data_IF_461840906392
#
_entry.id   IF_461840906392
#
_cell.length_a   1.000
_cell.length_b   1.000
_cell.length_c   1.000
_cell.angle_alpha   90.00
_cell.angle_beta   90.00
_cell.angle_gamma   90.00
#
_symmetry.space_group_name_H-M   'P 1'
#
loop_
_entity.id
_entity.type
_entity.pdbx_description
1 polymer ?
#
# COMPACT_ATOMS: atom_id res chain seq x y z
N UNK A 1 -36.41 -13.61 -5.49
CA UNK A 1 -36.06 -11.84 -5.29
C UNK A 1 -34.82 -11.48 -6.15
N UNK A 2 -34.93 -10.95 -7.42
CA UNK A 2 -33.53 -11.02 -8.56
C UNK A 2 -32.34 -9.47 -7.76
N UNK A 3 -31.20 -10.82 -7.27
CA UNK A 3 -29.65 -10.23 -7.02
C UNK A 3 -29.46 -9.40 -8.01
N UNK A 4 -29.62 -8.05 -7.78
CA UNK A 4 -28.78 -7.14 -8.65
C UNK A 4 -27.61 -6.87 -8.57
N UNK A 5 -26.64 -7.14 -9.48
CA UNK A 5 -25.35 -7.33 -9.00
C UNK A 5 -24.86 -5.47 -8.60
N UNK A 6 -24.17 -5.07 -7.56
CA UNK A 6 -23.14 -4.10 -7.38
C UNK A 6 -22.37 -4.49 -8.10
N UNK A 7 -22.28 -3.44 -9.76
CA UNK A 7 -21.37 -2.57 -10.55
C UNK A 7 -20.51 -1.57 -9.70
N UNK A 8 -19.22 -1.53 -9.14
CA UNK A 8 -18.29 -1.05 -9.01
C UNK A 8 -17.52 -0.15 -9.80
N UNK A 9 -18.31 0.98 -10.09
CA UNK A 9 -18.15 2.07 -11.31
C UNK A 9 -16.99 2.72 -10.56
N UNK A 10 -15.91 2.21 -11.19
CA UNK A 10 -14.30 2.94 -10.89
C UNK A 10 -14.53 4.33 -11.85
N UNK A 11 -15.92 4.91 -12.13
CA UNK A 11 -15.90 6.51 -12.87
C UNK A 11 -16.25 7.42 -11.98
N UNK A 12 -15.47 7.75 -11.40
CA UNK A 12 -15.53 9.07 -10.59
C UNK A 12 -14.39 10.00 -10.70
N UNK A 13 -12.95 9.83 -11.08
CA UNK A 13 -12.10 10.72 -11.50
C UNK A 13 -11.50 10.73 -12.66
N UNK A 14 -12.37 9.99 -13.74
CA UNK A 14 -12.50 10.53 -15.09
C UNK A 14 -11.98 11.84 -15.73
N UNK A 15 -10.97 12.44 -15.65
CA UNK A 15 -10.84 13.57 -17.10
C UNK A 15 -9.55 13.87 -17.03
N UNK A 16 -8.13 12.71 -16.35
CA UNK A 16 -7.02 12.70 -17.30
C UNK A 16 -6.46 12.31 -17.18
N UNK A 17 -6.41 11.77 -18.39
CA UNK A 17 -5.80 9.99 -18.88
C UNK A 17 -4.80 9.49 -17.91
N UNK A 18 -5.19 8.88 -16.98
CA UNK A 18 -4.11 8.27 -16.00
C UNK A 18 -3.68 7.33 -16.71
N UNK A 19 -2.03 7.37 -16.77
CA UNK A 19 -1.42 6.35 -17.37
C UNK A 19 -1.51 5.44 -16.85
N UNK A 20 -2.20 4.56 -17.62
CA UNK A 20 -2.50 3.18 -16.77
C UNK A 20 -1.45 1.84 -17.04
N UNK A 21 -0.43 1.83 -16.15
CA UNK A 21 0.26 0.78 -16.28
C UNK A 21 -0.54 -0.49 -16.29
N UNK A 22 -0.58 -1.01 -17.47
CA UNK A 22 -1.35 -2.48 -17.54
C UNK A 22 -0.37 -3.70 -16.57
N UNK A 23 -1.07 -4.27 -15.98
CA UNK A 23 -0.48 -5.61 -15.55
C UNK A 23 -0.33 -6.15 -16.88
N UNK A 24 1.05 -6.93 -17.03
CA UNK A 24 2.00 -7.21 -18.38
C UNK A 24 0.39 -8.74 -18.74
N UNK A 25 0.16 -8.62 -19.77
CA UNK A 25 -0.77 -9.61 -20.61
C UNK A 25 -0.66 -10.88 -20.40
N UNK A 26 0.50 -11.14 -20.08
CA UNK A 26 1.56 -12.47 -19.49
C UNK A 26 2.76 -11.51 -18.57
N UNK A 27 2.65 -12.26 -17.27
CA UNK A 27 3.74 -12.10 -16.13
C UNK A 27 4.46 -13.17 -16.74
N UNK A 28 5.45 -13.12 -18.01
CA UNK A 28 6.35 -13.62 -18.05
C UNK A 28 7.51 -14.00 -16.38
N UNK A 29 7.48 -14.78 -16.28
CA UNK A 29 8.54 -15.16 -14.88
C UNK A 29 9.73 -15.30 -15.81
N UNK A 30 10.19 -14.31 -16.16
CA UNK A 30 11.88 -14.04 -16.88
C UNK A 30 11.85 -12.95 -16.26
N UNK A 31 13.04 -12.39 -15.22
CA UNK A 31 13.75 -11.66 -15.00
C UNK A 31 14.32 -10.75 -16.42
N UNK A 32 13.92 -9.51 -16.80
CA UNK A 32 14.96 -8.50 -17.52
C UNK A 32 16.60 -8.76 -16.71
N UNK A 33 16.75 -8.90 -15.96
CA UNK A 33 18.06 -9.53 -15.65
C UNK A 33 18.83 -11.20 -16.24
N UNK A 34 17.74 -12.23 -16.19
CA UNK A 34 18.18 -12.50 -17.01
C UNK A 34 17.90 -13.34 -18.39
N UNK A 35 17.19 -12.02 -19.06
CA UNK A 35 17.34 -12.54 -20.63
C UNK A 35 18.54 -12.01 -21.31
N UNK A 36 19.05 -12.96 -22.00
CA UNK A 36 20.08 -12.60 -22.87
C UNK A 36 19.90 -11.26 -24.53
N UNK A 37 18.58 -11.18 -24.63
CA UNK A 37 18.23 -10.66 -25.82
C UNK A 37 18.34 -9.25 -25.42
N UNK A 38 18.23 -8.93 -24.06
CA UNK A 38 18.20 -7.17 -23.52
C UNK A 38 19.75 -6.51 -24.01
N UNK A 39 19.77 -5.37 -24.53
CA UNK A 39 21.08 -4.58 -23.98
C UNK A 39 21.44 -4.35 -22.20
N UNK A 40 22.34 -4.40 -22.14
CA UNK A 40 22.61 -3.94 -20.54
C UNK A 40 23.94 -3.09 -20.51
N UNK A 41 23.59 -1.85 -20.00
CA UNK A 41 24.54 -0.95 -19.68
C UNK A 41 25.26 -1.52 -18.35
N UNK A 42 26.52 -1.48 -18.12
CA UNK A 42 27.17 -1.82 -16.85
C UNK A 42 27.27 -0.21 -16.05
N UNK A 43 27.05 -0.26 -14.96
CA UNK A 43 26.60 0.59 -13.76
C UNK A 43 28.26 1.10 -13.36
N UNK A 44 29.75 0.05 -13.45
CA UNK A 44 30.85 0.59 -13.84
C UNK A 44 30.94 1.39 -14.79
N UNK A 45 30.81 1.90 -16.03
CA UNK A 45 30.27 2.56 -17.37
C UNK A 45 30.18 4.33 -16.68
N UNK A 46 29.23 4.06 -15.84
CA UNK A 46 28.71 5.07 -15.70
C UNK A 46 28.84 5.72 -14.31
N UNK A 47 29.22 5.38 -13.63
CA UNK A 47 29.50 5.73 -12.25
C UNK A 47 28.33 6.35 -11.71
N UNK A 48 28.84 5.87 -10.20
CA UNK A 48 27.53 7.20 -9.07
C UNK A 48 26.55 7.91 -9.75
N UNK A 49 27.21 9.31 -9.82
CA UNK A 49 26.97 10.90 -10.29
C UNK A 49 26.06 10.03 -11.44
N UNK A 50 27.01 9.57 -12.64
CA UNK A 50 25.88 9.63 -13.92
C UNK A 50 24.61 8.87 -13.85
N UNK A 51 24.93 7.68 -13.04
CA UNK A 51 23.61 7.15 -13.04
C UNK A 51 22.23 7.56 -11.96
N UNK A 52 22.57 8.54 -11.67
CA UNK A 52 22.07 9.62 -10.37
C UNK A 52 21.63 10.28 -11.12
N UNK A 53 22.05 11.02 -12.23
CA UNK A 53 21.79 12.03 -13.06
C UNK A 53 20.72 11.42 -13.91
N UNK A 54 20.85 10.16 -14.67
CA UNK A 54 20.14 9.45 -15.61
C UNK A 54 18.67 9.34 -15.05
N UNK A 55 18.90 8.95 -14.32
CA UNK A 55 17.59 8.45 -13.28
C UNK A 55 16.74 9.04 -12.53
N UNK A 56 17.49 10.27 -11.86
CA UNK A 56 16.37 11.43 -11.62
C UNK A 56 16.39 12.51 -12.89
N UNK A 57 16.53 12.54 -13.97
CA UNK A 57 16.10 13.36 -15.48
C UNK A 57 14.52 12.90 -15.18
N UNK A 58 13.69 14.17 -15.22
CA UNK A 58 12.44 14.23 -15.77
C UNK A 58 11.59 14.08 -14.12
N UNK A 59 12.20 14.59 -13.39
CA UNK A 59 11.34 14.75 -11.96
C UNK A 59 11.52 15.91 -11.31
N UNK A 60 10.02 16.84 -12.01
CA UNK A 60 10.34 17.87 -11.65
C UNK A 60 9.28 18.26 -10.32
N UNK A 61 10.13 19.43 -9.79
CA UNK A 61 9.61 19.75 -8.46
C UNK A 61 8.16 20.16 -8.81
N UNK A 62 7.22 20.08 -8.16
CA UNK A 62 5.67 20.05 -8.51
C UNK A 62 5.02 21.00 -7.16
N UNK A 63 5.71 20.42 -6.07
CA UNK A 63 4.92 21.43 -4.53
C UNK A 63 6.10 22.95 -4.28
N UNK A 64 5.04 23.49 -3.82
CA UNK A 64 5.41 25.14 -3.97
C UNK A 64 6.56 25.02 -2.34
N UNK A 65 6.23 23.91 -1.64
CA UNK A 65 7.07 23.80 -0.04
C UNK A 65 8.66 22.95 -0.54
N UNK A 66 8.52 22.46 -2.08
CA UNK A 66 10.04 21.92 -2.71
C UNK A 66 10.78 23.21 -2.94
N UNK A 67 11.99 24.08 -2.11
CA UNK A 67 12.57 24.99 -2.85
C UNK A 67 13.54 24.72 -3.44
N UNK A 68 14.60 23.14 -3.00
CA UNK A 68 15.55 22.67 -3.28
C UNK A 68 15.48 21.30 -3.62
N UNK A 69 15.48 20.60 -5.08
CA UNK A 69 15.42 19.06 -4.60
C UNK A 69 17.02 18.56 -4.79
N UNK A 70 16.97 17.55 -5.83
CA UNK A 70 18.05 16.43 -6.47
C UNK A 70 19.07 17.53 -6.76
N UNK A 71 20.25 17.35 -6.91
CA UNK A 71 21.72 18.21 -7.35
C UNK A 71 22.55 19.33 -5.81
N UNK A 72 21.85 18.81 -4.84
CA UNK A 72 22.81 19.35 -3.65
C UNK A 72 23.16 18.56 -2.55
N UNK A 73 23.30 18.69 -1.84
CA UNK A 73 23.83 17.95 -0.35
C UNK A 73 22.82 17.66 0.53
N UNK A 74 21.68 18.55 -0.09
CA UNK A 74 20.14 18.75 0.84
C UNK A 74 19.10 19.20 0.23
N UNK A 75 17.84 18.78 0.44
CA UNK A 75 16.78 19.04 -0.25
C UNK A 75 16.14 20.59 0.75
N UNK A 76 15.86 21.37 0.63
CA UNK A 76 14.88 22.09 1.31
C UNK A 76 13.53 22.59 1.28
N UNK A 77 12.96 22.65 2.35
CA UNK A 77 11.68 22.35 2.14
C UNK A 77 11.31 23.46 3.14
N UNK A 78 10.19 24.03 2.99
CA UNK A 78 9.23 25.08 3.55
C UNK A 78 7.84 24.92 3.99
N UNK A 79 7.40 24.42 5.15
CA UNK A 79 6.03 24.49 5.39
C UNK A 79 5.21 25.33 5.86
N UNK A 80 5.60 26.44 6.17
CA UNK A 80 5.21 27.30 6.84
C UNK A 80 4.36 27.29 8.24
N UNK A 81 3.57 27.29 8.61
CA UNK A 81 2.62 27.15 9.74
C UNK A 81 1.95 25.77 9.88
N UNK A 82 2.52 24.78 8.70
CA UNK A 82 1.94 22.92 8.70
C UNK A 82 2.41 22.83 9.49
N UNK A 83 2.24 21.15 10.11
CA UNK A 83 3.27 20.29 10.90
C UNK A 83 3.94 19.25 9.57
N UNK A 84 5.24 19.13 9.92
CA UNK A 84 5.74 17.88 9.05
C UNK A 84 5.46 16.93 9.42
N UNK A 85 4.72 15.40 8.46
CA UNK A 85 4.61 14.20 8.79
C UNK A 85 5.66 13.16 8.18
N UNK A 86 6.43 12.29 8.75
CA UNK A 86 7.52 11.80 7.94
C UNK A 86 7.08 9.90 8.47
N UNK A 87 7.42 9.61 7.25
CA UNK A 87 7.42 8.33 7.37
C UNK A 87 8.20 7.41 6.41
N UNK A 88 9.30 6.57 6.60
CA UNK A 88 10.02 5.74 6.49
C UNK A 88 10.12 4.36 6.54
N UNK A 89 10.01 3.43 5.00
CA UNK A 89 9.90 2.09 4.66
C UNK A 89 11.33 1.68 4.39
N UNK A 90 11.51 0.51 4.39
CA UNK A 90 13.11 -0.38 3.83
C UNK A 90 12.12 -1.41 3.21
N UNK A 91 12.72 -1.80 2.14
CA UNK A 91 12.12 -2.96 1.14
C UNK A 91 13.43 -3.93 0.65
N UNK A 92 13.46 -4.80 1.02
CA UNK A 92 14.68 -5.80 0.64
C UNK A 92 14.19 -6.66 0.20
N UNK A 93 14.81 -7.13 -0.85
CA UNK A 93 14.96 -8.15 -1.68
C UNK A 93 14.93 -9.95 -1.13
N UNK A 94 14.00 -10.84 -1.37
CA UNK A 94 13.78 -12.05 -0.98
C UNK A 94 13.35 -11.61 0.62
N UNK A 95 12.69 -10.72 0.92
CA UNK A 95 12.03 -10.47 2.15
C UNK A 95 10.94 -9.77 1.90
N UNK A 96 10.71 -8.82 0.98
CA UNK A 96 9.33 -8.11 1.06
C UNK A 96 9.06 -8.11 -0.64
N UNK A 97 9.54 -8.66 -1.62
CA UNK A 97 9.14 -8.35 -2.81
C UNK A 97 10.37 -9.69 -3.33
N UNK A 98 9.93 -10.55 -4.45
CA UNK A 98 10.45 -11.42 -5.43
C UNK A 98 10.66 -10.76 -6.53
N UNK A 99 11.88 -10.56 -7.11
CA UNK A 99 11.91 -10.52 -8.37
C UNK A 99 11.50 -11.35 -9.55
N UNK A 100 11.13 -12.26 -9.56
CA UNK A 100 10.67 -13.69 -10.39
C UNK A 100 9.31 -13.26 -10.80
N UNK A 101 8.59 -12.76 -9.87
CA UNK A 101 6.95 -12.16 -10.12
C UNK A 101 7.05 -11.11 -10.18
N UNK A 102 7.65 -10.10 -9.72
CA UNK A 102 7.09 -8.55 -9.58
C UNK A 102 8.36 -7.55 -10.20
N UNK A 103 7.61 -7.32 -11.38
CA UNK A 103 8.13 -6.52 -12.29
C UNK A 103 8.96 -5.10 -11.44
N UNK A 104 10.07 -4.79 -12.10
CA UNK A 104 10.72 -3.57 -11.66
C UNK A 104 9.87 -2.18 -11.72
N UNK A 105 9.01 -2.26 -12.56
CA UNK A 105 7.98 -1.14 -12.45
C UNK A 105 7.23 -0.96 -11.63
N UNK A 106 6.44 -2.14 -11.15
CA UNK A 106 5.66 -2.22 -10.33
C UNK A 106 6.21 -2.26 -8.98
N UNK A 107 7.72 -2.80 -8.65
CA UNK A 107 8.30 -2.90 -7.74
C UNK A 107 8.35 -0.50 -7.21
N UNK A 108 9.18 -0.12 -7.79
CA UNK A 108 9.50 1.33 -7.92
C UNK A 108 7.61 1.83 -7.50
N UNK A 109 6.74 1.70 -8.51
CA UNK A 109 5.62 2.13 -7.97
C UNK A 109 5.16 1.73 -6.07
N UNK A 110 4.91 0.68 -5.89
CA UNK A 110 4.46 -0.01 -4.80
C UNK A 110 5.56 0.74 -3.63
N UNK A 111 7.09 0.84 -3.78
CA UNK A 111 7.60 1.48 -2.93
C UNK A 111 7.76 2.72 -2.39
N UNK A 112 7.24 3.46 -3.27
CA UNK A 112 6.57 4.91 -2.88
C UNK A 112 4.98 4.60 -2.31
N UNK A 113 4.32 3.67 -2.84
CA UNK A 113 2.50 4.19 -2.44
C UNK A 113 3.03 3.45 -0.88
N UNK A 114 3.44 2.60 -0.74
CA UNK A 114 3.80 1.81 0.86
C UNK A 114 3.97 3.24 1.96
N UNK A 115 4.81 3.84 1.06
CA UNK A 115 5.39 5.15 2.65
C UNK A 115 4.90 6.29 2.04
N UNK A 116 3.42 6.43 1.57
CA UNK A 116 2.59 6.97 1.11
C UNK A 116 1.86 7.29 1.93
N UNK A 117 1.29 5.46 1.89
CA UNK A 117 -0.14 5.26 2.97
C UNK A 117 0.21 5.95 4.40
N UNK A 118 1.37 5.51 5.19
CA UNK A 118 1.93 6.28 6.21
C UNK A 118 1.57 7.82 6.42
N UNK A 119 1.37 8.71 5.56
CA UNK A 119 1.38 9.78 5.32
C UNK A 119 -0.23 10.33 5.49
N UNK A 120 -1.15 9.33 4.45
CA UNK A 120 -2.71 9.38 4.74
C UNK A 120 -2.96 8.68 6.01
N UNK A 121 -2.91 7.87 6.54
CA UNK A 121 -3.12 6.97 7.56
C UNK A 121 -2.99 8.57 9.30
N UNK A 122 -1.93 9.50 8.87
CA UNK A 122 -1.90 10.54 9.60
C UNK A 122 -3.06 11.74 9.37
N UNK A 123 -3.81 11.30 8.19
CA UNK A 123 -4.58 12.20 7.50
C UNK A 123 -4.10 13.83 7.47
N UNK A 124 -2.61 13.69 6.69
CA UNK A 124 -1.99 14.22 6.26
C UNK A 124 -1.52 14.52 4.37
N UNK A 125 -1.23 15.48 3.64
CA UNK A 125 -0.80 14.73 2.28
C UNK A 125 0.99 15.15 2.18
N UNK A 126 1.36 14.48 1.66
CA UNK A 126 2.48 13.99 0.90
C UNK A 126 2.27 14.55 0.15
N UNK A 127 3.87 15.44 0.32
CA UNK A 127 4.68 16.47 -0.44
C UNK A 127 5.50 15.85 -1.08
N UNK A 128 6.49 15.16 -0.74
CA UNK A 128 8.12 15.20 -1.18
C UNK A 128 8.65 13.79 -0.63
N UNK A 129 8.98 12.66 -1.47
CA UNK A 129 9.61 11.61 -0.82
C UNK A 129 11.29 11.77 -1.32
N UNK A 130 12.43 11.53 -0.42
CA UNK A 130 13.57 10.65 -0.72
C UNK A 130 13.44 9.55 -1.15
N UNK A 131 14.36 8.73 -2.34
CA UNK A 131 14.38 7.52 -2.04
C UNK A 131 16.02 6.78 -2.42
N UNK A 132 16.63 6.20 -1.55
CA UNK A 132 17.73 5.60 -1.12
C UNK A 132 17.34 4.24 -1.95
N UNK A 133 18.80 3.46 -2.92
CA UNK A 133 19.12 2.32 -3.14
C UNK A 133 20.46 1.63 -3.46
N UNK A 134 20.02 0.72 -2.89
CA UNK A 134 21.60 -0.39 -2.66
C UNK A 134 21.13 -1.31 -3.65
N UNK A 135 22.44 -1.36 -4.77
CA UNK A 135 21.78 -2.33 -5.86
C UNK A 135 23.41 -3.07 -5.96
N UNK A 136 23.38 -4.64 -6.66
CA UNK A 136 24.29 -5.58 -6.48
C UNK A 136 24.78 -5.08 -7.97
N UNK A 137 25.47 -5.74 -8.71
CA UNK A 137 26.49 -5.25 -9.69
C UNK A 137 25.70 -6.21 -10.99
N UNK A 138 24.85 -7.18 -10.31
CA UNK A 138 23.81 -8.08 -11.59
C UNK A 138 22.79 -6.74 -12.12
N UNK A 139 22.58 -5.84 -11.21
CA UNK A 139 21.34 -4.70 -12.25
C UNK A 139 21.58 -3.73 -13.68
N UNK A 140 21.84 -4.55 -14.36
CA UNK A 140 22.33 -3.13 -15.58
C UNK A 140 21.09 -1.88 -15.52
N UNK A 141 21.76 -0.85 -15.92
CA UNK A 141 20.90 0.37 -16.05
C UNK A 141 19.52 0.54 -16.69
N UNK A 142 18.99 -0.44 -17.37
CA UNK A 142 17.90 -0.64 -18.03
C UNK A 142 17.03 -0.70 -16.86
N UNK A 143 17.31 -1.94 -15.84
CA UNK A 143 16.90 -2.53 -14.94
C UNK A 143 16.09 -1.24 -13.84
N UNK A 144 17.07 -0.37 -13.75
CA UNK A 144 17.07 0.63 -12.38
C UNK A 144 16.33 1.78 -13.77
N UNK A 145 16.26 1.88 -14.53
CA UNK A 145 15.62 2.70 -14.97
C UNK A 145 14.02 2.22 -15.28
N UNK A 146 13.88 1.23 -15.05
CA UNK A 146 12.46 0.22 -15.33
C UNK A 146 11.76 0.80 -13.59
N UNK A 147 12.94 0.48 -12.92
CA UNK A 147 12.67 0.91 -11.38
C UNK A 147 11.81 2.43 -11.27
N UNK A 148 12.77 2.95 -11.56
CA UNK A 148 12.97 4.85 -11.99
C UNK A 148 11.65 5.32 -12.62
N UNK A 149 10.75 4.27 -13.35
CA UNK A 149 9.89 4.55 -14.10
C UNK A 149 8.57 4.30 -13.31
N UNK A 150 8.89 3.73 -12.63
CA UNK A 150 7.43 3.13 -11.28
C UNK A 150 7.55 4.03 -10.39
N UNK A 151 8.71 4.78 -9.70
CA UNK A 151 8.48 5.60 -8.84
C UNK A 151 7.79 6.93 -9.47
N UNK A 152 8.18 7.34 -10.93
CA UNK A 152 8.07 8.67 -11.15
C UNK A 152 6.79 8.77 -11.39
N UNK A 153 6.11 6.95 -11.97
CA UNK A 153 4.51 7.07 -12.10
C UNK A 153 3.89 7.40 -10.80
N UNK A 154 4.02 6.79 -9.61
CA UNK A 154 3.74 7.15 -8.09
C UNK A 154 3.80 8.62 -7.51
N UNK A 155 5.10 9.19 -8.38
CA UNK A 155 5.47 10.83 -8.20
C UNK A 155 3.94 11.39 -8.87
N UNK A 156 3.74 10.94 -10.27
CA UNK A 156 2.96 11.90 -10.93
C UNK A 156 1.37 11.75 -10.67
N UNK A 157 1.03 10.31 -10.06
CA UNK A 157 -0.48 10.10 -9.99
C UNK A 157 -0.55 11.05 -8.41
N UNK A 158 0.11 10.49 -7.28
CA UNK A 158 0.16 11.32 -6.04
C UNK A 158 0.52 12.34 -5.77
N UNK A 159 1.02 13.38 -6.90
CA UNK A 159 2.06 14.34 -7.33
C UNK A 159 2.57 14.88 -5.61
N UNK A 160 3.64 14.53 -5.67
CA UNK A 160 4.87 14.51 -4.84
C UNK A 160 6.23 14.48 -5.48
N UNK A 161 7.24 15.16 -5.12
CA UNK A 161 8.36 15.45 -5.33
C UNK A 161 9.84 14.47 -5.07
N UNK A 162 9.62 13.98 -6.09
CA UNK A 162 11.21 13.56 -5.55
C UNK A 162 12.55 14.48 -5.47
N UNK A 163 12.96 14.71 -4.15
CA UNK A 163 13.92 15.61 -3.88
C UNK A 163 15.33 15.16 -3.29
N UNK A 164 15.29 14.24 -3.38
CA UNK A 164 16.78 13.64 -2.81
C UNK A 164 16.76 12.13 -3.11
N UNK A 165 17.82 11.44 -2.30
CA UNK A 165 18.27 10.32 -2.02
C UNK A 165 19.40 9.66 -1.99
N UNK A 166 19.79 8.31 -2.48
CA UNK A 166 21.09 7.66 -2.19
C UNK A 166 21.10 7.16 -3.05
N UNK A 167 22.64 6.48 -3.38
CA UNK A 167 22.95 5.03 -4.18
C UNK A 167 24.16 4.88 -3.97
N UNK A 168 24.08 4.13 -3.67
CA UNK A 168 25.20 2.59 -2.99
C UNK A 168 25.15 1.27 -3.74
N UNK A 169 26.47 0.64 -3.16
CA UNK A 169 26.22 -0.96 -3.90
C UNK A 169 25.73 -2.22 -2.78
N UNK A 170 25.74 -2.78 -3.37
CA UNK A 170 25.14 -4.36 -2.21
C UNK A 170 25.78 -5.32 -2.66
N UNK A 171 26.25 -6.42 -1.94
CA UNK A 171 26.48 -7.10 -2.15
C UNK A 171 26.12 -8.39 -2.42
N UNK A 172 24.34 -8.07 -1.97
CA UNK A 172 23.70 -9.09 -2.26
C UNK A 172 22.11 -8.28 -2.76
N UNK A 173 21.34 -8.62 -3.71
CA UNK A 173 20.39 -8.09 -4.04
C UNK A 173 20.19 -6.84 -4.30
N UNK A 174 18.37 -6.16 -4.47
CA UNK A 174 18.25 -4.95 -4.18
C UNK A 174 17.45 -4.42 -3.49
N UNK A 175 17.82 -3.17 -2.37
CA UNK A 175 17.00 -2.73 -1.28
C UNK A 175 17.10 -1.28 -1.40
N UNK A 176 15.70 -1.23 -1.51
CA UNK A 176 15.37 0.39 -1.38
C UNK A 176 14.57 0.54 -0.35
N UNK A 177 14.93 2.26 -0.11
CA UNK A 177 14.53 2.87 1.23
C UNK A 177 13.76 4.10 0.34
N UNK A 178 12.44 4.08 1.25
CA UNK A 178 11.80 5.39 0.73
C UNK A 178 11.60 6.25 2.18
N UNK A 179 11.92 8.19 2.12
CA UNK A 179 11.06 8.18 3.35
C UNK A 179 10.04 9.42 2.94
N UNK A 180 8.80 9.44 2.78
CA UNK A 180 8.04 10.23 3.00
C UNK A 180 7.48 11.21 3.55
N UNK A 181 7.54 12.67 2.77
CA UNK A 181 7.36 14.05 4.09
C UNK A 181 6.13 14.74 3.52
N UNK A 182 4.79 14.46 4.71
CA UNK A 182 3.93 15.21 3.93
C UNK A 182 3.71 16.38 5.24
N UNK A 183 2.19 16.81 4.82
CA UNK A 183 2.04 18.36 5.88
C UNK A 183 0.87 18.31 6.02
N UNK A 184 0.28 18.40 7.30
CA UNK A 184 -1.25 18.91 7.95
C UNK A 184 -0.85 20.31 8.71
N UNK A 185 -2.15 20.67 9.23
CA UNK A 185 -2.08 21.78 10.11
C UNK A 185 -2.34 20.59 11.58
N UNK A 186 -1.64 21.60 12.34
CA UNK A 186 -2.05 20.26 13.39
C UNK A 186 -3.51 19.80 14.44
N UNK A 187 -4.17 20.52 14.09
CA UNK A 187 -5.61 20.44 14.16
C UNK A 187 -6.16 18.84 13.61
N UNK A 188 -5.86 19.05 12.43
CA UNK A 188 -6.30 18.10 11.34
C UNK A 188 -5.51 16.20 11.12
N UNK A 189 -4.41 16.55 12.16
CA UNK A 189 -3.10 15.57 12.41
C UNK A 189 -4.25 14.52 12.91
N UNK A 190 -4.48 13.17 13.06
CA UNK A 190 -5.27 12.49 13.55
C UNK A 190 -3.98 11.09 13.81
N UNK A 191 -4.17 10.55 14.77
CA UNK A 191 -3.13 9.72 15.76
C UNK A 191 -3.82 8.02 15.32
N UNK A 192 -3.26 7.51 15.89
CA UNK A 192 -3.38 5.83 16.60
C UNK A 192 -4.20 5.85 17.31
N UNK A 193 -4.25 6.52 18.61
CA UNK A 193 -4.78 6.88 19.79
C UNK A 193 -5.94 7.68 19.79
N UNK A 194 -6.86 7.83 20.73
CA UNK A 194 -8.35 8.75 20.48
C UNK A 194 -8.98 7.94 20.08
N UNK A 195 -9.34 6.77 19.92
CA UNK A 195 -10.52 5.94 19.40
C UNK A 195 -11.31 5.78 21.25
N UNK A 196 -12.86 5.87 21.22
CA UNK A 196 -13.66 6.12 22.50
C UNK A 196 -14.42 5.33 22.24
N UNK A 197 -14.97 4.77 23.34
CA UNK A 197 -16.09 3.98 23.63
C UNK A 197 -17.40 4.38 22.30
N UNK A 198 -18.00 3.41 22.09
CA UNK A 198 -19.07 3.94 21.12
C UNK A 198 -18.95 4.38 19.93
N UNK A 199 -17.53 5.16 19.43
CA UNK A 199 -16.82 5.33 18.01
C UNK A 199 -17.19 3.99 16.97
N UNK A 200 -17.56 4.10 15.86
CA UNK A 200 -17.81 3.61 15.05
C UNK A 200 -16.05 2.96 14.48
N UNK A 201 -16.23 1.68 13.92
CA UNK A 201 -14.61 0.97 13.29
C UNK A 201 -15.14 1.23 11.68
N UNK A 202 -14.39 2.24 10.68
CA UNK A 202 -14.80 1.96 9.46
C UNK A 202 -13.38 1.92 8.54
N UNK A 203 -13.19 0.78 7.69
CA UNK A 203 -12.32 0.48 6.73
C UNK A 203 -12.53 1.33 5.76
N UNK A 204 -12.21 1.37 4.85
CA UNK A 204 -11.90 2.00 3.16
C UNK A 204 -11.96 0.48 2.39
N UNK A 205 -12.25 0.53 1.70
CA UNK A 205 -11.88 -0.46 0.08
C UNK A 205 -12.55 -2.16 0.50
N UNK A 206 -11.80 -2.96 -0.04
CA UNK A 206 -12.22 -4.35 0.40
C UNK A 206 -10.21 -4.80 0.74
N UNK A 207 -10.67 -5.97 1.48
CA UNK A 207 -9.20 -6.32 2.31
C UNK A 207 -8.97 -7.78 2.25
N UNK A 208 -7.67 -7.67 1.97
CA UNK A 208 -7.11 -9.56 1.79
C UNK A 208 -6.94 -10.19 0.09
N UNK A 209 -7.11 -9.04 -0.32
CA UNK A 209 -6.99 -9.51 -1.41
C UNK A 209 -5.87 -9.66 -2.59
N UNK A 210 -4.75 -8.32 -1.35
CA UNK A 210 -3.21 -8.47 -1.94
C UNK A 210 -2.53 -9.73 -1.71
N UNK A 211 -2.79 -10.20 0.01
CA UNK A 211 -2.22 -11.13 0.30
C UNK A 211 -2.67 -12.87 -0.58
N UNK A 212 -3.92 -12.48 -0.93
CA UNK A 212 -4.47 -13.69 -2.11
C UNK A 212 -3.53 -13.78 -3.39
N UNK A 213 -3.21 -12.15 -4.01
CA UNK A 213 -2.11 -11.98 -4.94
C UNK A 213 -1.33 -12.38 -4.95
N UNK A 214 -0.43 -12.39 -3.75
CA UNK A 214 0.58 -13.32 -3.10
C UNK A 214 0.69 -14.74 -3.54
N UNK A 215 0.07 -15.62 -2.48
CA UNK A 215 -0.44 -16.53 -2.71
C UNK A 215 -0.50 -17.31 -3.85
N UNK A 216 -1.14 -16.64 -4.77
CA UNK A 216 -1.58 -16.94 -6.15
C UNK A 216 0.03 -16.80 -7.12
N UNK A 217 0.01 -15.64 -6.66
CA UNK A 217 1.99 -15.66 -7.39
C UNK A 217 2.86 -16.77 -7.51
N UNK A 218 3.48 -16.98 -5.93
CA UNK A 218 3.81 -17.93 -5.31
C UNK A 218 3.91 -19.18 -5.94
N UNK A 219 2.22 -19.29 -5.71
CA UNK A 219 2.02 -20.77 -6.42
C UNK A 219 2.69 -20.60 -8.04
N UNK A 220 2.14 -20.08 -8.26
CA UNK A 220 2.66 -20.04 -9.88
C UNK A 220 4.27 -19.83 -10.23
N UNK A 221 4.34 -19.42 -9.75
CA UNK A 221 5.83 -18.81 -9.86
C UNK A 221 6.61 -20.59 -9.14
N UNK A 222 6.29 -21.55 -8.47
CA UNK A 222 6.87 -23.13 -7.72
C UNK A 222 5.98 -23.29 -9.12
N UNK A 223 5.20 -23.97 -9.95
CA UNK A 223 4.40 -24.24 -10.80
C UNK A 223 5.44 -24.29 -11.94
N UNK A 224 5.60 -23.00 -12.31
CA UNK A 224 6.81 -22.68 -13.75
C UNK A 224 8.02 -22.88 -13.20
N UNK A 225 8.92 -22.73 -11.83
CA UNK A 225 9.98 -23.77 -11.56
C UNK A 225 10.56 -25.00 -12.42
N UNK A 226 8.69 -25.82 -11.86
CA UNK A 226 9.14 -27.07 -12.01
C UNK A 226 8.79 -27.47 -13.52
N UNK A 227 8.06 -26.96 -14.05
CA UNK A 227 8.03 -27.20 -16.05
C UNK A 227 7.52 -25.20 -16.66
N UNK A 228 9.13 -24.87 -16.91
CA UNK A 228 8.98 -23.64 -17.39
C UNK A 228 8.28 -23.22 -19.36
N UNK A 229 8.09 -24.30 -19.41
CA UNK A 229 6.66 -24.40 -20.69
C UNK A 229 5.28 -24.32 -20.80
N UNK A 230 5.21 -24.56 -19.20
CA UNK A 230 3.81 -23.80 -18.87
C UNK A 230 3.86 -22.84 -18.19
N UNK A 231 2.60 -21.78 -19.29
CA UNK A 231 2.44 -20.58 -18.65
C UNK A 231 1.44 -20.49 -17.79
N UNK A 232 1.58 -19.63 -16.86
CA UNK A 232 0.60 -19.87 -15.79
C UNK A 232 -0.74 -18.89 -16.45
N UNK A 233 -1.98 -19.25 -15.68
CA UNK A 233 -3.12 -18.72 -15.99
C UNK A 233 -3.55 -17.57 -15.28
N UNK A 234 -3.10 -16.17 -15.49
CA UNK A 234 -3.38 -15.42 -14.19
C UNK A 234 -4.72 -14.49 -14.36
N UNK A 235 -5.15 -14.79 -15.66
CA UNK A 235 -6.39 -14.00 -15.83
C UNK A 235 -7.50 -14.07 -15.07
N UNK A 236 -7.66 -15.34 -14.16
CA UNK A 236 -9.38 -15.28 -13.12
C UNK A 236 -8.34 -14.26 -11.96
N UNK A 237 -7.38 -14.24 -11.51
CA UNK A 237 -7.04 -13.63 -10.79
C UNK A 237 -6.62 -12.07 -10.91
N UNK A 238 -6.66 -11.37 -11.82
CA UNK A 238 -5.95 -10.66 -12.14
C UNK A 238 -6.05 -9.13 -11.30
N UNK A 239 -7.27 -9.20 -10.40
CA UNK A 239 -7.82 -8.31 -9.48
C UNK A 239 -6.60 -8.62 -7.96
N UNK A 240 -6.73 -9.22 -7.56
CA UNK A 240 -5.79 -10.05 -6.30
C UNK A 240 -4.38 -9.65 -6.82
N UNK A 241 -3.77 -9.72 -7.97
CA UNK A 241 -2.52 -9.81 -8.30
C UNK A 241 -2.27 -7.71 -8.41
N UNK A 242 -3.33 -7.33 -9.13
CA UNK A 242 -3.38 -5.93 -9.11
C UNK A 242 -2.93 -5.50 -7.61
N UNK A 243 -3.94 -5.73 -6.62
CA UNK A 243 -3.67 -5.70 -5.15
C UNK A 243 -2.47 -5.78 -4.67
N UNK A 244 -1.77 -6.95 -4.94
CA UNK A 244 -0.34 -6.96 -4.66
C UNK A 244 0.41 -6.37 -5.31
N UNK A 245 0.64 -6.48 -6.87
CA UNK A 245 1.95 -5.92 -7.46
C UNK A 245 1.49 -4.08 -7.41
N UNK A 246 0.52 -3.26 -7.48
CA UNK A 246 0.64 -2.47 -7.48
C UNK A 246 -1.02 -1.80 -6.52
N UNK A 247 -0.37 -2.03 -5.45
CA UNK A 247 -1.52 -1.57 -4.28
C UNK A 247 -1.56 0.32 -4.34
N UNK A 248 -2.92 0.89 -3.95
CA UNK A 248 -2.80 2.42 -3.77
C UNK A 248 -3.24 2.69 -2.50
N UNK A 249 -2.17 3.64 -2.16
CA UNK A 249 -2.58 4.82 -0.98
C UNK A 249 -4.28 5.89 -0.92
N UNK A 250 -4.48 5.66 0.14
CA UNK A 250 -5.59 6.19 -0.13
C UNK A 250 -5.75 7.47 0.28
N UNK A 251 -4.73 8.52 -0.34
CA UNK A 251 -5.43 9.83 -0.66
C UNK A 251 -6.64 10.22 -0.66
N UNK A 252 -7.21 9.60 -1.88
CA UNK A 252 -8.83 9.75 -2.11
C UNK A 252 -9.92 9.67 -0.96
N UNK A 253 -9.40 8.77 0.55
CA UNK A 253 -10.12 9.11 1.02
C UNK A 253 -10.07 9.71 2.22
N UNK A 254 -8.75 10.35 2.36
CA UNK A 254 -8.35 11.57 3.07
C UNK A 254 -9.00 12.87 2.87
N UNK A 255 -9.34 13.14 1.35
CA UNK A 255 -9.92 14.03 0.75
C UNK A 255 -11.48 13.81 0.58
N UNK A 256 -11.98 12.41 0.61
CA UNK A 256 -13.31 12.43 1.05
C UNK A 256 -13.86 12.79 2.16
N UNK A 257 -13.17 11.96 3.75
CA UNK A 257 -13.53 12.77 4.82
C UNK A 257 -13.16 14.27 4.57
N UNK A 258 -12.46 14.80 4.21
CA UNK A 258 -12.45 16.54 4.42
C UNK A 258 -13.72 17.03 3.71
N UNK A 259 -13.92 16.44 2.79
CA UNK A 259 -14.93 16.94 2.03
C UNK A 259 -16.39 16.78 2.96
N UNK A 260 -16.63 15.86 3.50
CA UNK A 260 -17.50 15.00 4.28
C UNK A 260 -17.85 16.07 5.60
N UNK A 261 -16.38 16.73 6.19
CA UNK A 261 -16.42 17.25 7.43
C UNK A 261 -16.79 15.95 8.60
N UNK A 262 -15.82 15.18 8.01
CA UNK A 262 -15.36 13.88 9.03
C UNK A 262 -14.06 13.89 9.39
N UNK A 263 -13.75 14.02 10.82
CA UNK A 263 -12.37 14.08 11.34
C UNK A 263 -11.83 12.99 11.91
N UNK A 264 -11.72 11.27 11.82
CA UNK A 264 -11.53 10.62 12.76
C UNK A 264 -10.90 10.80 13.76
N UNK A 265 -11.27 9.96 14.91
CA UNK A 265 -10.99 10.05 16.23
C UNK A 265 -9.84 9.68 16.56
N UNK A 266 -9.42 8.10 15.57
CA UNK A 266 -8.69 7.42 15.43
C UNK A 266 -8.24 7.05 14.27
N UNK A 267 -7.09 6.67 13.64
CA UNK A 267 -6.73 6.13 12.28
C UNK A 267 -5.19 5.89 12.08
N UNK A 268 -4.93 4.24 11.28
CA UNK A 268 -4.14 3.62 10.41
C UNK A 268 -4.31 3.29 9.53
N UNK A 269 -3.30 2.48 8.47
CA UNK A 269 -3.29 2.20 7.42
C UNK A 269 -3.45 0.76 7.74
N UNK A 270 -3.81 -0.47 6.65
CA UNK A 270 -3.95 -2.03 6.85
C UNK A 270 -2.72 -2.38 6.64
N UNK A 271 -1.45 -2.38 7.16
CA UNK A 271 0.06 -2.90 6.18
C UNK A 271 0.17 -4.93 6.71
N UNK A 272 -0.15 -5.09 8.08
CA UNK A 272 -0.24 -6.58 8.39
C UNK A 272 -1.15 -7.33 8.82
N UNK A 273 -2.18 -6.86 8.40
CA UNK A 273 -3.70 -7.12 8.56
C UNK A 273 -4.59 -6.65 9.31
N UNK A 274 -5.67 -7.01 9.44
CA UNK A 274 -7.02 -5.68 9.55
C UNK A 274 -6.87 -5.82 11.61
N UNK A 275 -6.54 -7.52 11.75
CA UNK A 275 -6.63 -7.57 13.64
C UNK A 275 -5.04 -7.25 14.12
N UNK A 276 -4.48 -6.80 13.41
CA UNK A 276 -3.18 -6.45 14.04
C UNK A 276 -3.27 -5.00 14.44
N UNK A 277 -3.72 -4.11 12.99
CA UNK A 277 -4.02 -2.61 13.44
C UNK A 277 -5.13 -2.09 14.18
N UNK A 278 -6.18 -2.78 14.03
CA UNK A 278 -7.31 -2.48 14.98
C UNK A 278 -6.77 -3.10 16.14
N UNK A 279 -5.90 -3.78 16.59
CA UNK A 279 -5.56 -4.01 18.37
C UNK A 279 -4.23 -3.28 18.86
N UNK A 280 -3.63 -2.89 17.36
CA UNK A 280 -2.99 -1.48 18.20
C UNK A 280 -3.55 -0.28 17.82
N UNK A 281 -5.00 0.11 17.96
CA UNK A 281 -5.69 1.25 17.39
C UNK A 281 -6.15 1.15 18.95
N UNK A 282 -6.76 -0.15 19.61
CA UNK A 282 -7.65 -0.53 21.07
C UNK A 282 -6.29 0.14 22.03
N UNK A 283 -4.79 -0.65 21.57
CA UNK A 283 -4.21 -0.69 22.39
C UNK A 283 -3.74 0.60 23.21
N UNK A 284 -3.68 1.75 21.85
CA UNK A 284 -2.79 2.99 22.08
C UNK A 284 -4.05 3.46 22.73
N UNK A 285 -5.38 3.17 22.34
CA UNK A 285 -6.82 4.82 22.99
C UNK A 285 -7.21 3.85 24.18
N UNK A 286 -6.60 2.78 24.71
CA UNK A 286 -7.13 1.92 26.31
C UNK A 286 -8.36 1.82 26.36
N UNK A 287 -9.47 0.94 25.01
CA UNK A 287 -10.16 0.35 24.68
C UNK A 287 -10.81 -0.82 23.89
N UNK A 288 -11.87 -1.62 23.91
CA UNK A 288 -12.14 -2.84 23.61
C UNK A 288 -12.88 -2.90 22.14
N UNK A 289 -12.69 -3.86 21.28
CA UNK A 289 -13.42 -3.32 20.27
C UNK A 289 -14.32 -4.98 20.57
N UNK A 290 -15.44 -4.37 19.35
CA UNK A 290 -16.65 -5.67 18.69
C UNK A 290 -16.86 -5.58 17.20
N UNK A 291 -15.58 -6.41 16.62
CA UNK A 291 -15.53 -6.38 15.02
C UNK A 291 -16.60 -7.88 14.61
N UNK A 292 -17.74 -6.92 13.54
CA UNK A 292 -18.51 -7.84 12.86
C UNK A 292 -18.10 -8.70 11.77
N UNK A 293 -17.86 -9.79 11.88
CA UNK A 293 -17.37 -10.59 10.71
C UNK A 293 -18.02 -10.76 9.04
N UNK A 294 -19.43 -10.51 9.59
CA UNK A 294 -20.31 -10.23 7.78
C UNK A 294 -19.97 -8.96 7.35
N UNK A 295 -19.69 -7.64 8.37
CA UNK A 295 -19.43 -6.77 7.86
C UNK A 295 -18.27 -6.18 7.21
N UNK A 296 -16.91 -7.25 7.24
CA UNK A 296 -15.68 -7.52 6.88
C UNK A 296 -15.93 -7.20 5.21
N UNK A 297 -15.61 -6.10 4.84
CA UNK A 297 -15.47 -6.25 2.73
C UNK A 297 -15.07 -7.03 1.93
N UNK A 298 -15.03 -8.08 1.41
CA UNK A 298 -14.55 -8.75 0.68
C UNK A 298 -15.15 -8.94 -0.65
N UNK A 299 -13.84 -8.98 -1.77
CA UNK A 299 -14.20 -8.96 -2.88
C UNK A 299 -14.81 -10.22 -3.52
N UNK A 300 -15.30 -10.47 -4.35
CA UNK A 300 -15.93 -11.94 -4.70
C UNK A 300 -14.54 -12.53 -5.31
N UNK A 301 -13.88 -11.72 -5.99
CA UNK A 301 -12.70 -13.23 -6.85
C UNK A 301 -11.91 -13.12 -5.29
N UNK A 302 -11.60 -12.94 -4.06
CA UNK A 302 -10.65 -13.01 -3.06
C UNK A 302 -11.35 -13.96 -2.42
N UNK A 303 -13.16 -13.81 -2.14
CA UNK A 303 -13.91 -15.50 -1.53
C UNK A 303 -13.44 -16.41 -2.42
N UNK A 304 -13.87 -16.53 -3.86
CA UNK A 304 -13.91 -17.89 -5.01
C UNK A 304 -12.20 -18.13 -5.07
N UNK A 305 -11.24 -17.08 -4.76
CA UNK A 305 -9.74 -17.98 -4.69
C UNK A 305 -9.51 -18.31 -3.52
N UNK A 306 -10.11 -18.06 -2.28
CA UNK A 306 -10.01 -18.77 -1.22
C UNK A 306 -10.63 -20.06 -0.69
N UNK A 307 -11.65 -19.99 -1.77
CA UNK A 307 -12.01 -21.38 -1.39
C UNK A 307 -11.34 -22.35 -2.13
N UNK A 308 -11.13 -21.66 -3.59
CA UNK A 308 -10.28 -23.29 -4.55
C UNK A 308 -8.32 -23.34 -3.24
N UNK A 309 -8.05 -21.94 -2.99
CA UNK A 309 -7.04 -22.47 -2.31
C UNK A 309 -6.89 -22.78 -0.81
N UNK A 310 -8.16 -23.21 -0.45
CA UNK A 310 -8.57 -24.02 1.09
C UNK A 310 -8.48 -23.15 2.43
N UNK A 311 -8.58 -21.62 2.06
CA UNK A 311 -8.36 -20.61 3.08
C UNK A 311 -9.46 -20.06 3.46
N UNK A 312 -10.15 -19.31 4.43
CA UNK A 312 -10.89 -18.53 4.84
C UNK A 312 -10.86 -17.33 4.65
N UNK A 313 -11.70 -16.61 3.88
CA UNK A 313 -11.40 -15.50 3.30
C UNK A 313 -11.65 -14.26 4.77
N UNK A 314 -12.10 -14.89 5.90
CA UNK A 314 -12.38 -14.04 6.77
C UNK A 314 -10.60 -14.29 7.49
N UNK A 315 -10.36 -15.15 7.43
CA UNK A 315 -8.84 -15.24 8.12
C UNK A 315 -7.87 -14.39 7.04
N UNK A 316 -8.02 -14.38 6.37
CA UNK A 316 -7.38 -13.75 4.86
C UNK A 316 -7.16 -12.47 5.39
N UNK A 317 -8.40 -11.77 5.30
CA UNK A 317 -8.65 -10.38 5.57
C UNK A 317 -8.20 -9.78 6.63
N UNK A 318 -8.19 -10.43 7.86
CA UNK A 318 -7.72 -10.26 9.21
C UNK A 318 -6.45 -10.41 9.65
N UNK A 319 -5.78 -11.08 8.85
CA UNK A 319 -3.90 -11.48 8.94
C UNK A 319 -3.09 -11.58 7.78
N UNK A 320 -3.50 -11.00 6.54
CA UNK A 320 -2.98 -11.14 5.25
C UNK A 320 -2.09 -10.05 4.84
N UNK A 321 -2.69 -8.89 5.26
CA UNK A 321 -1.67 -7.23 5.05
C UNK A 321 -1.68 -7.03 3.52
N UNK A 322 -0.90 -6.31 3.58
CA UNK A 322 -0.48 -5.56 2.28
C UNK A 322 -1.82 -4.85 1.68
N UNK A 323 -2.84 -4.65 2.37
CA UNK A 323 -4.21 -3.97 1.45
C UNK A 323 -3.73 -2.70 1.53
N UNK A 324 -3.14 -1.66 2.06
CA UNK A 324 -2.85 -0.48 2.42
C UNK A 324 -4.10 0.33 2.08
N UNK A 325 -5.44 -0.20 2.90
CA UNK A 325 -6.70 0.78 3.57
C UNK A 325 -6.74 1.40 4.66
N UNK A 326 -7.16 2.14 4.91
CA UNK A 326 -7.73 3.08 5.84
C UNK A 326 -8.62 2.67 7.01
N UNK A 327 -8.07 1.67 7.80
CA UNK A 327 -8.52 1.90 9.22
C UNK A 327 -8.69 2.86 10.00
N UNK A 328 -10.12 3.58 10.32
CA UNK A 328 -10.08 4.53 11.26
C UNK A 328 -11.39 4.43 12.22
N UNK A 329 -11.87 5.23 13.05
CA UNK A 329 -12.77 5.30 14.08
C UNK A 329 -13.38 6.82 13.91
N UNK A 330 -14.90 6.41 14.27
CA UNK A 330 -15.46 8.02 14.03
C UNK A 330 -16.13 8.34 15.24
N UNK A 331 -17.07 9.30 15.21
CA UNK A 331 -17.90 9.24 16.24
C UNK A 331 -19.36 9.06 15.89
N UNK A 332 -20.47 8.16 16.48
CA UNK A 332 -21.70 7.94 15.94
C UNK A 332 -22.41 9.05 15.31
N UNK A 333 -22.32 10.28 15.60
CA UNK A 333 -22.89 11.71 15.53
C UNK A 333 -22.12 11.71 13.94
N UNK A 334 -21.14 11.25 13.11
CA UNK A 334 -20.65 11.45 12.23
C UNK A 334 -21.08 10.51 11.13
N UNK A 335 -21.77 9.50 11.02
CA UNK A 335 -22.29 8.17 10.94
C UNK A 335 -22.80 8.25 9.58
N UNK A 336 -24.18 9.58 9.36
CA UNK A 336 -24.80 9.98 8.32
C UNK A 336 -24.26 10.67 7.05
N UNK A 337 -22.93 10.75 7.61
CA UNK A 337 -22.23 11.62 6.69
C UNK A 337 -21.29 10.51 5.79
N UNK A 338 -21.13 9.62 6.55
CA UNK A 338 -20.58 8.20 5.44
C UNK A 338 -21.56 7.40 5.23
N UNK A 339 -22.74 7.52 5.27
CA UNK A 339 -23.66 6.14 5.33
C UNK A 339 -23.88 5.86 3.69
N UNK A 340 -23.67 4.76 3.33
CA UNK A 340 -23.94 4.64 2.05
C UNK A 340 -23.32 4.62 0.94
N UNK A 341 -21.62 5.33 1.51
CA UNK A 341 -20.55 6.03 0.39
C UNK A 341 -20.03 4.50 0.09
N UNK A 342 -19.81 4.45 -1.04
CA UNK A 342 -19.36 2.88 -1.77
C UNK A 342 -18.30 2.26 -1.04
N UNK A 343 -17.00 3.59 -0.81
CA UNK A 343 -15.88 3.08 -0.78
C UNK A 343 -15.44 3.06 1.02
N UNK A 344 -16.10 3.06 1.74
CA UNK A 344 -16.12 3.11 3.58
C UNK A 344 -17.18 2.02 4.35
N UNK A 345 -16.75 1.31 5.04
CA UNK A 345 -17.37 0.14 5.31
C UNK A 345 -17.67 -0.25 6.86
N UNK A 346 -18.43 0.42 7.75
CA UNK A 346 -18.43 0.32 8.94
C UNK A 346 -18.41 -1.03 9.67
N UNK A 347 -17.57 -1.44 10.04
CA UNK A 347 -17.05 -3.11 10.19
C UNK A 347 -17.59 -3.47 11.79
N UNK A 348 -17.93 -2.33 12.94
CA UNK A 348 -17.53 -2.93 14.23
C UNK A 348 -17.93 -1.41 14.86
N UNK A 349 -17.51 -1.59 16.48
CA UNK A 349 -17.50 -0.25 16.99
C UNK A 349 -16.42 -0.62 18.16
N UNK A 350 -16.03 0.13 18.59
CA UNK A 350 -15.31 0.58 20.01
C UNK A 350 -15.90 0.15 21.39
N UNK A 351 -15.50 -0.10 22.50
CA UNK A 351 -15.94 -0.61 23.24
C UNK A 351 -15.00 -0.61 24.40
N UNK A 352 -15.76 -0.58 25.80
CA UNK A 352 -14.91 -0.22 27.19
C UNK A 352 -13.74 -1.37 27.41
N UNK A 353 -12.36 -1.12 27.79
CA UNK A 353 -11.19 -2.05 27.89
C UNK A 353 -11.84 -3.08 28.64
N UNK A 354 -12.73 -3.32 29.23
CA UNK A 354 -12.98 -4.46 30.14
C UNK A 354 -13.55 -5.64 29.42
N UNK A 355 -14.21 -5.49 27.99
CA UNK A 355 -14.64 -6.09 27.23
C UNK A 355 -13.49 -6.69 26.31
N UNK A 356 -12.82 -6.15 26.02
CA UNK A 356 -11.61 -7.05 25.41
C UNK A 356 -11.97 -6.61 23.92
N UNK A 357 -10.76 -6.99 22.73
CA UNK A 357 -11.08 -6.48 21.40
C UNK A 357 -11.66 -8.68 21.04
N UNK A 358 -12.63 -8.31 20.48
CA UNK A 358 -13.50 -9.77 20.07
C UNK A 358 -13.92 -9.48 18.51
N UNK A 359 -13.98 -10.49 17.89
CA UNK A 359 -14.87 -11.02 16.62
C UNK A 359 -16.09 -11.35 16.89
N UNK A 360 -16.94 -10.98 17.02
CA UNK A 360 -18.67 -11.85 16.36
C UNK A 360 -18.51 -11.92 14.99
N UNK A 361 -18.31 -13.65 15.23
CA UNK A 361 -18.66 -14.25 14.41
C UNK A 361 -20.44 -14.16 13.55
N UNK A 362 -20.36 -14.83 11.99
CA UNK A 362 -22.04 -14.97 11.39
C UNK A 362 -22.67 -16.05 12.56
N UNK A 363 -21.91 -16.58 13.17
CA UNK A 363 -22.63 -17.54 14.42
C UNK A 363 -23.09 -16.55 15.80
N UNK A 364 -22.83 -15.60 15.80
CA UNK A 364 -23.04 -14.74 17.13
C UNK A 364 -22.40 -14.99 18.13
N UNK A 365 -21.34 -15.83 18.07
CA UNK A 365 -20.07 -15.94 18.96
C UNK A 365 -19.08 -14.71 18.87
N UNK A 366 -18.40 -14.63 20.16
CA UNK A 366 -17.70 -13.88 20.29
C UNK A 366 -15.87 -14.72 20.91
N UNK A 367 -15.38 -14.49 19.61
CA UNK A 367 -14.17 -14.67 19.76
C UNK A 367 -13.15 -13.71 19.73
N UNK A 368 -11.97 -13.84 20.47
CA UNK A 368 -10.80 -12.87 20.48
C UNK A 368 -9.69 -12.63 19.28
N UNK A 369 -9.51 -11.49 19.03
CA UNK A 369 -8.39 -11.13 18.43
C UNK A 369 -7.47 -11.26 18.31
N UNK A 370 -6.80 -11.98 17.76
CA UNK A 370 -4.87 -11.87 17.77
C UNK A 370 -4.20 -11.65 16.61
N UNK A 371 -3.17 -10.73 16.76
CA UNK A 371 -2.63 -10.66 15.34
C UNK A 371 -1.51 -11.43 15.15
N UNK A 372 -2.29 -12.50 13.88
CA UNK A 372 -1.32 -13.32 13.50
C UNK A 372 -0.81 -12.99 11.76
N UNK A 373 -0.57 -11.93 12.03
CA UNK A 373 -0.27 -10.61 10.49
C UNK A 373 1.37 -11.34 10.55
N UNK A 374 1.85 -10.49 9.35
CA UNK A 374 2.98 -10.73 9.28
C UNK A 374 4.05 -10.08 10.26
N UNK A 375 5.23 -10.85 10.48
CA UNK A 375 6.05 -10.59 11.91
C UNK A 375 7.57 -10.69 10.94
N UNK A 376 8.79 -9.69 11.06
CA UNK A 376 9.87 -9.68 10.95
C UNK A 376 10.91 -10.52 11.46
N UNK A 377 10.71 -11.12 12.89
CA UNK A 377 11.33 -11.99 13.30
C UNK A 377 10.39 -13.09 13.75
N UNK A 378 9.80 -13.86 12.99
CA UNK A 378 9.23 -15.06 13.19
C UNK A 378 9.85 -16.03 11.96
#
# INVERSE_FOLDING_TARGET
MNFIPCKINHKSLANESLLFVPLPSKLVFYSMLEDKNIHKTSLEQIGEFGLIDILTQGFPLRNPSSLKGIGDDGAVIDFAHEKAVISTDLLIEGVHFNLSYMPLKHLGYKAVMVNLSDIYAMNAIATQITVSIAVSNRFPLEALEELYEGIRLACDIYKVDLVGGDTTSSLRGLIISVTSIGKAPLEKIVYRNGAKENDLIVVSGDLGSAYMGLQVLERENEVFKVNPNLQPDLEPYQYLIERQLKPEARKDIVLLLEKLGVKPTSMMDISDGLSSELLHICKQSQVGCRLMEEKIPLDPVLINACEEFNLSSTMVALSGGEDYELLFTISQADYDKIKGNPNLSVIGYITDASQGCNLITRANEAIPLEARGWNAFR
#
